data_IF_516993076900
#
_entry.id   IF_516993076900
#
_cell.length_a   1.000
_cell.length_b   1.000
_cell.length_c   1.000
_cell.angle_alpha   90.00
_cell.angle_beta   90.00
_cell.angle_gamma   90.00
#
_symmetry.space_group_name_H-M   'P 1'
#
loop_
_entity.id
_entity.type
_entity.pdbx_description
1 polymer ?
#
# COMPACT_ATOMS: atom_id res chain seq x y z
N UNK A 1 2.59 19.32 -3.94
CA UNK A 1 1.75 19.15 -2.45
C UNK A 1 1.55 17.50 -1.74
N UNK A 2 2.07 16.86 -1.70
CA UNK A 2 2.11 15.36 -1.80
C UNK A 2 2.93 15.11 -0.11
N UNK A 3 4.52 15.83 0.05
CA UNK A 3 5.52 15.87 0.85
C UNK A 3 4.48 15.65 2.79
N UNK A 4 3.83 16.88 2.52
CA UNK A 4 3.37 17.32 4.04
C UNK A 4 2.02 16.32 4.29
N UNK A 5 1.81 15.39 3.86
CA UNK A 5 0.73 13.99 3.84
C UNK A 5 1.34 13.38 4.44
N UNK A 6 2.37 12.94 4.08
CA UNK A 6 2.99 11.72 4.69
C UNK A 6 3.84 12.16 6.09
N UNK A 7 4.54 12.92 6.25
CA UNK A 7 4.88 13.37 7.18
C UNK A 7 3.85 13.30 8.62
N UNK A 8 2.76 13.82 8.28
CA UNK A 8 1.59 13.68 9.53
C UNK A 8 1.41 12.42 10.14
N UNK A 9 1.50 11.21 8.66
CA UNK A 9 0.57 10.04 9.43
C UNK A 9 2.40 8.82 9.97
N UNK A 10 3.25 9.59 9.59
CA UNK A 10 4.66 9.03 10.20
C UNK A 10 4.83 9.67 11.36
N UNK A 11 4.67 10.98 11.40
CA UNK A 11 4.25 11.38 13.10
C UNK A 11 3.25 10.86 14.03
N UNK A 12 2.19 10.61 13.47
CA UNK A 12 1.07 10.03 14.53
C UNK A 12 1.76 8.63 14.72
N UNK A 13 2.05 7.60 13.84
CA UNK A 13 2.77 6.43 13.96
C UNK A 13 3.55 6.34 15.24
N UNK A 14 4.86 7.88 15.21
CA UNK A 14 5.70 7.81 16.07
C UNK A 14 5.21 8.25 17.25
N UNK A 15 3.86 9.05 17.25
CA UNK A 15 3.65 9.47 18.54
C UNK A 15 1.98 9.04 19.69
N UNK A 16 1.72 8.14 18.42
CA UNK A 16 0.36 7.18 19.27
C UNK A 16 0.49 6.21 19.03
N UNK A 17 0.83 5.26 18.67
CA UNK A 17 1.54 3.33 19.23
C UNK A 17 2.42 3.64 19.84
N UNK A 18 1.77 3.00 21.26
CA UNK A 18 2.40 3.42 22.35
C UNK A 18 3.73 2.31 22.65
N UNK A 19 4.92 2.31 22.60
CA UNK A 19 6.37 1.53 22.49
C UNK A 19 5.54 0.85 23.99
N UNK A 20 4.88 -0.60 23.85
CA UNK A 20 4.62 -0.56 25.01
C UNK A 20 5.54 -1.77 24.93
N UNK A 21 6.60 -2.10 23.84
CA UNK A 21 7.78 -3.07 23.95
C UNK A 21 8.77 -2.57 23.53
N UNK A 22 9.55 -1.45 23.31
CA UNK A 22 10.84 -0.97 23.00
C UNK A 22 11.23 -0.75 24.50
N UNK A 23 11.92 -1.20 25.18
CA UNK A 23 12.62 -1.09 25.77
C UNK A 23 13.40 0.51 25.77
N UNK A 24 13.73 1.29 26.01
CA UNK A 24 14.74 2.64 25.64
C UNK A 24 14.07 3.49 24.23
N UNK A 25 13.18 4.25 24.87
CA UNK A 25 13.68 6.25 25.19
C UNK A 25 14.05 6.82 23.68
N UNK A 26 14.31 6.16 22.85
CA UNK A 26 14.23 6.78 21.38
C UNK A 26 12.80 7.58 20.73
N UNK A 27 12.28 8.40 20.79
CA UNK A 27 11.77 8.94 20.05
C UNK A 27 12.78 10.48 19.67
N UNK A 28 12.40 10.07 18.23
CA UNK A 28 13.41 10.99 17.84
C UNK A 28 13.01 12.43 17.29
N UNK A 29 13.87 13.20 18.35
CA UNK A 29 13.64 14.92 18.43
C UNK A 29 13.08 15.32 17.37
N UNK A 30 13.39 15.20 15.96
CA UNK A 30 12.96 15.62 14.86
C UNK A 30 12.15 14.91 13.96
N UNK A 31 11.56 14.70 13.76
CA UNK A 31 10.56 14.14 12.27
C UNK A 31 10.15 14.82 10.99
N UNK A 32 11.09 16.20 11.19
CA UNK A 32 11.19 16.86 10.21
C UNK A 32 11.95 16.27 8.93
N UNK A 33 12.90 15.68 8.55
CA UNK A 33 13.19 15.10 7.69
C UNK A 33 13.00 13.66 6.88
N UNK A 34 11.75 13.13 7.80
CA UNK A 34 11.32 11.36 7.48
C UNK A 34 10.29 11.96 6.12
N UNK A 35 10.32 11.73 5.21
CA UNK A 35 9.23 12.25 3.98
C UNK A 35 8.35 10.99 3.45
N UNK A 36 8.93 10.19 3.62
CA UNK A 36 8.43 8.57 3.13
C UNK A 36 8.39 7.28 4.16
N UNK A 37 7.82 6.25 3.92
CA UNK A 37 7.38 5.13 4.60
C UNK A 37 8.97 3.98 4.62
N UNK A 38 9.29 4.57 2.75
CA UNK A 38 10.77 3.99 2.83
C UNK A 38 11.85 4.32 3.84
N UNK A 39 11.66 5.80 3.89
CA UNK A 39 12.88 6.47 4.40
C UNK A 39 13.27 6.13 6.46
N UNK A 40 11.31 6.02 6.90
CA UNK A 40 10.59 5.81 7.90
C UNK A 40 11.50 4.32 8.33
N UNK A 41 11.18 3.51 8.03
CA UNK A 41 11.35 2.00 7.52
C UNK A 41 12.84 1.53 7.67
N UNK A 42 13.57 2.45 6.48
CA UNK A 42 14.78 1.96 6.63
C UNK A 42 15.62 2.59 7.68
N UNK A 43 15.18 3.63 8.72
CA UNK A 43 15.96 4.13 9.84
C UNK A 43 15.58 3.37 11.24
N UNK A 44 14.35 2.98 11.03
CA UNK A 44 13.41 2.41 12.08
C UNK A 44 12.93 1.08 11.76
N UNK A 45 13.95 -0.17 11.40
CA UNK A 45 12.92 -1.22 11.17
C UNK A 45 12.08 -1.94 11.81
N UNK A 46 12.58 -1.75 13.26
CA UNK A 46 11.69 -2.25 14.20
C UNK A 46 10.57 -2.00 14.70
N UNK A 47 10.12 -0.67 13.88
CA UNK A 47 9.06 -0.09 14.20
C UNK A 47 7.91 -0.36 12.73
N UNK A 48 8.43 -1.26 12.35
CA UNK A 48 7.37 -1.96 10.98
C UNK A 48 6.58 -2.37 11.49
N UNK A 49 5.94 -2.89 12.39
CA UNK A 49 4.90 -3.61 13.02
C UNK A 49 4.28 -2.47 13.46
N UNK A 50 4.41 -1.73 13.89
CA UNK A 50 3.91 -0.58 14.38
C UNK A 50 3.04 0.33 13.00
N UNK A 51 3.43 -0.15 11.65
CA UNK A 51 3.28 0.56 10.58
C UNK A 51 1.99 -0.23 10.12
N UNK A 52 2.48 -1.23 9.91
CA UNK A 52 1.79 -2.49 9.64
C UNK A 52 0.03 -2.67 10.76
N UNK A 53 0.51 -2.41 11.66
CA UNK A 53 -0.80 -2.06 12.52
C UNK A 53 -1.50 -0.78 11.92
N UNK A 54 -0.56 0.77 11.90
CA UNK A 54 -1.84 2.00 11.70
C UNK A 54 -2.86 1.14 10.20
N UNK A 55 -2.03 0.97 9.32
CA UNK A 55 -2.80 0.64 8.22
C UNK A 55 -3.64 -0.28 7.63
N UNK A 56 -3.32 -1.16 9.04
CA UNK A 56 -4.81 -2.02 9.14
C UNK A 56 -6.02 -1.41 10.29
N UNK A 57 -5.43 -0.83 10.98
CA UNK A 57 -6.12 -0.29 11.45
C UNK A 57 -6.77 1.22 10.61
N UNK A 58 -6.52 1.72 9.49
CA UNK A 58 -7.00 3.38 9.27
C UNK A 58 -8.11 3.50 8.46
N UNK A 59 -9.18 4.13 9.13
CA UNK A 59 -10.06 3.82 8.30
C UNK A 59 -10.37 5.40 7.01
N UNK A 60 -9.20 5.91 6.79
CA UNK A 60 -9.55 7.45 6.07
C UNK A 60 -8.30 7.25 5.33
N UNK A 61 -7.91 7.65 4.58
CA UNK A 61 -6.99 8.26 3.62
C UNK A 61 -6.83 7.04 2.03
N UNK A 62 -5.57 6.55 1.99
CA UNK A 62 -5.35 5.10 1.36
C UNK A 62 -4.50 4.39 1.20
N UNK A 63 -5.12 3.34 2.72
CA UNK A 63 -4.01 2.29 3.57
C UNK A 63 -3.70 1.36 2.56
N UNK A 64 -4.38 1.32 1.82
CA UNK A 64 -4.54 -0.10 0.93
C UNK A 64 -3.11 0.59 -0.56
N UNK A 65 -2.74 1.48 -0.89
CA UNK A 65 -2.16 1.83 -1.99
C UNK A 65 -0.70 2.08 -0.93
N UNK A 66 -0.35 2.32 0.29
CA UNK A 66 0.43 2.04 1.77
C UNK A 66 0.73 0.76 1.46
N UNK A 67 -0.03 0.32 2.06
CA UNK A 67 0.48 -1.37 2.20
C UNK A 67 1.14 -1.98 1.07
N UNK A 68 0.83 -1.64 -0.47
CA UNK A 68 1.79 -1.90 -1.32
C UNK A 68 3.07 -0.99 -1.82
N UNK A 69 2.89 -0.37 -1.42
CA UNK A 69 4.15 1.16 -1.27
C UNK A 69 5.04 0.12 -0.18
N UNK A 70 4.80 -0.15 0.66
CA UNK A 70 5.70 -0.88 1.84
C UNK A 70 5.97 -2.41 1.62
N UNK A 71 5.33 -2.82 0.89
CA UNK A 71 5.73 -4.22 0.08
C UNK A 71 7.22 -4.02 -0.59
N UNK A 72 6.35 -2.59 -2.08
CA UNK A 72 7.21 -2.56 -2.29
C UNK A 72 8.65 -2.25 -2.42
N UNK A 73 8.88 -1.54 -1.67
CA UNK A 73 9.72 -0.42 -0.90
C UNK A 73 10.45 -1.01 0.29
N UNK A 74 9.88 -1.37 1.25
CA UNK A 74 10.18 -1.67 2.62
C UNK A 74 10.54 -3.41 2.71
N UNK A 75 10.33 -3.78 1.67
CA UNK A 75 10.37 -5.68 2.51
C UNK A 75 9.35 -5.94 2.88
N UNK A 76 8.46 -5.37 3.29
CA UNK A 76 7.33 -5.81 3.95
C UNK A 76 6.60 -7.09 3.19
N UNK A 77 6.17 -8.20 3.94
CA UNK A 77 5.81 -9.54 3.29
C UNK A 77 4.43 -9.48 2.51
N UNK A 78 4.36 -9.45 1.12
CA UNK A 78 3.63 -9.68 0.06
C UNK A 78 2.06 -10.24 0.57
N UNK A 79 2.43 -11.14 1.39
CA UNK A 79 1.35 -12.48 1.46
C UNK A 79 0.59 -11.35 2.89
N UNK A 80 1.03 -10.93 3.67
CA UNK A 80 0.34 -9.74 4.72
C UNK A 80 -0.21 -8.81 3.94
N UNK A 81 0.14 -7.98 2.89
CA UNK A 81 -0.81 -7.08 2.04
C UNK A 81 -2.01 -8.16 1.54
N UNK A 82 -1.61 -8.78 0.63
CA UNK A 82 -2.85 -9.77 -0.02
C UNK A 82 -3.82 -10.19 0.96
N UNK A 83 -3.44 -10.11 2.05
CA UNK A 83 -4.79 -10.14 3.18
C UNK A 83 -5.31 -8.80 4.12
N UNK A 84 -4.77 -7.82 4.14
CA UNK A 84 -5.05 -6.95 4.57
C UNK A 84 -5.51 -6.07 3.97
N UNK A 85 -5.06 -5.90 2.47
CA UNK A 85 -5.97 -5.23 1.59
C UNK A 85 -7.19 -5.19 1.40
N UNK A 86 -7.52 -6.45 1.60
CA UNK A 86 -9.00 -6.94 1.12
C UNK A 86 -10.37 -6.82 2.42
N UNK A 87 -9.70 -5.73 3.65
CA UNK A 87 -10.27 -5.71 4.70
C UNK A 87 -9.97 -3.81 4.74
N UNK A 88 -9.52 -3.47 4.33
CA UNK A 88 -9.49 -1.64 4.29
C UNK A 88 -10.80 -1.56 3.91
N UNK A 89 -10.88 -0.21 4.75
CA UNK A 89 -12.48 0.57 4.71
C UNK A 89 -12.87 1.73 4.30
N UNK A 90 -11.26 2.19 3.72
CA UNK A 90 -11.24 3.45 2.50
C UNK A 90 -10.18 3.57 1.65
N UNK A 91 -10.32 4.23 0.63
CA UNK A 91 -8.90 4.39 -0.06
C UNK A 91 -9.65 3.61 -1.62
N UNK A 92 -8.51 3.10 -2.44
CA UNK A 92 -8.62 2.03 -3.63
C UNK A 92 -7.82 1.17 -3.78
N UNK A 93 -8.17 0.01 -3.08
CA UNK A 93 -7.64 -1.31 -2.28
C UNK A 93 -7.67 -1.85 -3.98
N UNK A 94 -8.75 -1.77 -5.31
CA UNK A 94 -8.70 -2.41 -6.26
C UNK A 94 -7.03 -1.73 -7.26
N UNK A 95 -7.03 -0.56 -7.32
CA UNK A 95 -5.58 -0.18 -7.60
C UNK A 95 -4.09 -0.24 -6.96
N UNK A 96 -4.48 -1.20 -5.67
CA UNK A 96 -3.40 -1.61 -4.61
C UNK A 96 -3.31 -3.08 -5.54
N UNK A 97 -4.52 -3.81 -5.64
CA UNK A 97 -4.34 -5.44 -6.01
C UNK A 97 -3.92 -5.31 -7.08
N UNK A 98 -4.31 -4.38 -8.07
CA UNK A 98 -3.46 -4.24 -9.64
C UNK A 98 -1.43 -3.86 -9.54
N UNK A 99 -1.56 -3.29 -8.36
CA UNK A 99 0.05 -2.82 -8.66
C UNK A 99 0.52 -3.72 -7.79
N UNK A 100 0.11 -5.02 -6.75
CA UNK A 100 0.49 -5.96 -6.51
C UNK A 100 1.08 -7.41 -7.22
N UNK A 101 0.06 -7.49 -8.15
CA UNK A 101 0.05 -8.57 -9.34
C UNK A 101 1.42 -7.62 -10.09
N UNK A 102 1.27 -6.31 -10.59
CA UNK A 102 2.15 -5.49 -11.28
C UNK A 102 3.98 -5.78 -11.27
N UNK A 103 4.01 -5.33 -9.83
CA UNK A 103 5.04 -4.80 -9.56
C UNK A 103 5.54 -5.96 -7.94
N UNK A 104 4.91 -6.11 -7.76
CA UNK A 104 5.15 -7.64 -6.20
C UNK A 104 5.18 -8.78 -6.85
N UNK A 105 4.76 -9.45 -7.48
CA UNK A 105 4.53 -10.84 -7.96
C UNK A 105 3.40 -11.76 -7.62
N UNK A 106 2.46 -10.76 -7.15
CA UNK A 106 1.14 -11.31 -6.25
C UNK A 106 0.31 -12.61 -7.69
N UNK A 107 -0.10 -13.09 -7.40
CA UNK A 107 -1.04 -14.30 -8.04
C UNK A 107 -1.74 -13.49 -9.21
N UNK A 108 -2.08 -13.38 -10.23
CA UNK A 108 -3.21 -13.27 -11.25
C UNK A 108 -4.42 -13.34 -10.63
N UNK A 109 -4.78 -14.83 -10.51
CA UNK A 109 -5.96 -14.59 -10.26
C UNK A 109 -6.46 -14.55 -9.04
N UNK A 110 -5.82 -14.05 -8.13
CA UNK A 110 -5.79 -13.07 -6.74
C UNK A 110 -6.70 -12.05 -7.11
N UNK A 111 -6.24 -11.73 -8.16
CA UNK A 111 -6.74 -10.31 -8.09
C UNK A 111 -8.09 -10.45 -9.20
N UNK A 112 -7.69 -11.60 -10.11
CA UNK A 112 -9.22 -11.50 -10.64
C UNK A 112 -10.13 -11.92 -10.13
N UNK A 113 -10.06 -12.48 -8.73
CA UNK A 113 -10.74 -12.91 -7.79
C UNK A 113 -11.03 -12.00 -7.21
N UNK A 114 -10.46 -11.08 -6.60
CA UNK A 114 -10.85 -10.01 -5.65
C UNK A 114 -11.11 -8.87 -5.87
N UNK A 115 -10.78 -8.04 -7.04
CA UNK A 115 -11.13 -6.65 -7.22
C UNK A 115 -12.83 -6.66 -7.77
N UNK A 116 -13.53 -7.62 -8.05
CA UNK A 116 -14.72 -7.71 -8.47
C UNK A 116 -15.34 -7.50 -6.64
N UNK A 117 -14.82 -7.63 -5.97
CA UNK A 117 -15.23 -7.87 -4.62
C UNK A 117 -15.02 -6.79 -3.82
N UNK A 118 -14.28 -5.98 -4.11
CA UNK A 118 -13.76 -4.21 -3.09
C UNK A 118 -15.33 -3.59 -3.56
N UNK A 119 -15.31 -3.20 -2.01
CA UNK A 119 -16.55 -2.14 -2.15
C UNK A 119 -16.65 -0.58 -1.71
N UNK A 120 -14.82 -0.36 -2.22
CA UNK A 120 -14.12 1.22 -1.64
C UNK A 120 -13.64 1.46 -2.77
N UNK A 121 -13.53 2.50 -3.56
CA UNK A 121 -12.76 2.62 -4.12
C UNK A 121 -13.53 3.15 -5.08
N UNK A 122 -12.38 2.91 -7.02
CA UNK A 122 -12.75 3.00 -8.25
C UNK A 122 -12.27 1.54 -8.43
N UNK A 123 -13.10 0.37 -8.25
CA UNK A 123 -12.77 -1.10 -8.86
C UNK A 123 -13.55 -1.09 -10.45
N UNK A 124 -13.84 -0.27 -10.90
CA UNK A 124 -14.00 0.15 -12.66
C UNK A 124 -12.85 0.38 -13.09
N UNK A 125 -12.06 0.92 -12.72
CA UNK A 125 -10.58 1.92 -13.11
C UNK A 125 -9.83 0.97 -13.03
N UNK A 126 -9.73 0.30 -11.83
CA UNK A 126 -8.91 -0.79 -11.30
C UNK A 126 -9.15 -1.90 -12.46
N UNK A 127 -10.38 -2.45 -12.74
CA UNK A 127 -10.46 -3.54 -13.92
C UNK A 127 -9.95 -2.86 -15.51
N UNK A 128 -10.02 -1.59 -15.63
CA UNK A 128 -9.91 -0.92 -16.81
C UNK A 128 -8.35 -1.25 -17.17
N UNK A 129 -7.48 -1.01 -15.98
CA UNK A 129 -6.27 -0.68 -16.37
C UNK A 129 -5.74 -2.21 -15.91
N UNK A 130 -6.25 -3.05 -15.44
CA UNK A 130 -6.17 -4.47 -15.74
C UNK A 130 -6.11 -4.96 -16.98
N UNK A 131 -7.55 -4.48 -17.94
CA UNK A 131 -7.78 -5.24 -19.01
C UNK A 131 -6.70 -4.21 -19.96
N UNK A 132 -6.38 -3.59 -19.73
CA UNK A 132 -5.65 -2.61 -20.70
C UNK A 132 -4.13 -2.59 -20.60
N UNK A 133 -3.02 -3.36 -19.56
CA UNK A 133 -2.43 -3.63 -19.42
C UNK A 133 -1.49 -5.41 -19.50
N UNK A 134 -2.21 -5.99 -18.19
CA UNK A 134 -2.19 -7.05 -18.03
C UNK A 134 -1.93 -7.77 -19.01
N UNK A 135 -3.73 -8.16 -19.86
CA UNK A 135 -3.90 -8.88 -21.23
C UNK A 135 -2.80 -8.18 -22.44
N UNK A 136 -2.52 -6.99 -22.51
CA UNK A 136 -2.11 -6.05 -23.26
C UNK A 136 -0.31 -6.34 -23.37
N UNK A 137 0.15 -6.44 -21.98
CA UNK A 137 1.37 -7.22 -21.95
C UNK A 137 2.09 -8.42 -22.29
N UNK A 138 0.88 -9.26 -21.96
CA UNK A 138 0.73 -10.78 -22.02
C UNK A 138 0.54 -11.27 -24.05
N UNK A 139 -0.77 -10.74 -24.13
CA UNK A 139 -0.81 -10.84 -25.71
C UNK A 139 0.22 -10.16 -26.52
N UNK A 140 1.47 -9.43 -26.39
CA UNK A 140 2.09 -8.76 -27.56
C UNK A 140 1.48 -7.99 -28.50
N UNK A 141 0.23 -8.15 -28.74
CA UNK A 141 -1.08 -7.48 -29.27
C UNK A 141 -1.36 -6.00 -29.83
N UNK A 142 -0.72 -5.15 -30.48
CA UNK A 142 -0.47 -3.68 -30.41
C UNK A 142 -1.99 -3.65 -31.23
N UNK A 143 -2.73 -2.77 -30.91
CA UNK A 143 -4.17 -2.95 -31.29
C UNK A 143 -4.23 -1.18 -31.77
N UNK A 144 -4.45 -1.41 -33.15
CA UNK A 144 -4.90 0.13 -33.48
C UNK A 144 -6.34 0.25 -33.73
N UNK A 145 -6.73 1.20 -32.91
CA UNK A 145 -8.58 1.57 -33.07
C UNK A 145 -8.58 1.54 -34.47
N UNK A 146 -9.35 0.42 -34.89
CA UNK A 146 -9.82 0.94 -36.32
C UNK A 146 -11.45 1.66 -35.90
N UNK A 147 -11.85 2.84 -36.78
CA UNK A 147 -13.47 3.59 -36.45
C UNK A 147 -14.14 2.77 -36.98
#
# INVERSE_FOLDING_TARGET
>A
MYYIYESRKIAYVMFHYPLKNTHHGEVPETVQEISTWEDFINQYPHLRPMVEQYLEEATTGNPAYEMFYIVRHCGTSREWAEREILRVKAGNPAEAIYHMVRDCGSPREWAEREIPKVKVGDPTWAMFLWFFTVDLLESGQSWRFQK
#
